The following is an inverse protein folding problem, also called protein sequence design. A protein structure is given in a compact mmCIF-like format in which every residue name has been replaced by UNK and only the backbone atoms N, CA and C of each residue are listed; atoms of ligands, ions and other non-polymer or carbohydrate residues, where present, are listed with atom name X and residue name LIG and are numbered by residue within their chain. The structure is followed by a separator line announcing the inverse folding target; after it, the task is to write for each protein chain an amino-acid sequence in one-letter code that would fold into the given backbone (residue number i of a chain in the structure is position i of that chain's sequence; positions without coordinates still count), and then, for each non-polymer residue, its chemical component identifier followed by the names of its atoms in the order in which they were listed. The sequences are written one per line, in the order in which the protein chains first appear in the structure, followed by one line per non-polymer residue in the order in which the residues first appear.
data_IF_736347859691
#
_entry.id   IF_736347859691
#
_cell.length_a   1.000
_cell.length_b   1.000
_cell.length_c   1.000
_cell.angle_alpha   90.00
_cell.angle_beta   90.00
_cell.angle_gamma   90.00
#
_symmetry.space_group_name_H-M   'P 1'
#
loop_
_entity.id
_entity.type
_entity.pdbx_description
1 polymer ?
#
# COMPACT_ATOMS: atom_id res chain seq x y z
N UNK A 1 0.41 -3.95 13.74
CA UNK A 1 1.46 -3.44 12.93
C UNK A 1 1.01 -2.12 11.73
N UNK A 2 1.84 -1.10 11.97
CA UNK A 2 1.39 -0.07 11.38
C UNK A 2 1.74 0.28 9.45
N UNK A 3 0.92 0.58 8.62
CA UNK A 3 1.22 0.93 7.49
C UNK A 3 1.03 2.51 6.98
N UNK A 4 2.35 2.58 6.91
CA UNK A 4 2.85 4.57 6.09
C UNK A 4 2.86 4.27 4.60
N UNK A 5 1.45 4.60 4.09
CA UNK A 5 1.42 4.70 2.73
C UNK A 5 2.01 6.07 2.21
N UNK A 6 2.52 6.56 0.91
CA UNK A 6 3.19 7.88 0.94
C UNK A 6 2.87 8.29 -0.79
N UNK A 7 2.46 9.26 -0.99
CA UNK A 7 1.88 9.39 -2.25
C UNK A 7 2.50 10.62 -2.62
N UNK A 8 3.76 11.17 -4.04
CA UNK A 8 4.13 12.17 -4.39
C UNK A 8 4.40 12.46 -5.82
N UNK A 9 4.15 13.84 -6.31
CA UNK A 9 4.64 14.26 -7.36
C UNK A 9 6.05 14.00 -7.90
N UNK A 10 6.85 13.26 -8.24
CA UNK A 10 8.33 13.87 -8.47
C UNK A 10 8.74 14.17 -9.83
N UNK A 11 9.42 15.54 -9.35
CA UNK A 11 9.86 16.61 -10.49
C UNK A 11 11.48 16.31 -10.83
N UNK A 12 12.42 15.63 -9.82
CA UNK A 12 13.48 15.22 -9.99
C UNK A 12 13.47 13.91 -10.29
N UNK A 13 13.31 13.62 -11.20
CA UNK A 13 13.10 11.21 -10.99
C UNK A 13 15.14 11.08 -10.50
N UNK A 14 15.69 11.66 -11.08
CA UNK A 14 16.97 11.08 -10.66
C UNK A 14 17.66 11.15 -9.36
N UNK A 15 17.14 12.58 -9.06
CA UNK A 15 17.26 12.71 -7.13
C UNK A 15 16.73 12.02 -6.39
N UNK A 16 15.42 12.02 -7.24
CA UNK A 16 14.53 11.08 -5.90
C UNK A 16 14.42 9.69 -5.92
N UNK A 17 15.15 8.70 -6.93
CA UNK A 17 15.82 7.93 -7.08
C UNK A 17 16.97 7.30 -5.92
N UNK A 18 18.00 8.09 -5.83
CA UNK A 18 19.39 8.93 -5.58
C UNK A 18 18.64 8.62 -3.60
N UNK A 19 17.78 9.75 -3.67
CA UNK A 19 17.28 9.89 -2.16
C UNK A 19 16.91 8.84 -1.57
N UNK A 20 15.95 7.77 -2.49
CA UNK A 20 15.34 6.50 -2.16
C UNK A 20 15.93 5.58 -1.36
N UNK A 21 17.13 5.30 -1.96
CA UNK A 21 18.24 4.69 -1.59
C UNK A 21 19.11 4.79 -0.43
N UNK A 22 18.89 6.03 0.15
CA UNK A 22 18.75 6.46 1.36
C UNK A 22 18.66 6.22 2.56
N UNK A 23 17.27 5.56 1.99
CA UNK A 23 16.10 5.02 3.00
C UNK A 23 16.46 3.52 3.52
N UNK A 24 17.61 2.90 2.71
CA UNK A 24 18.35 2.07 3.31
C UNK A 24 18.96 1.83 4.80
N UNK A 25 19.10 3.14 5.15
CA UNK A 25 19.65 3.85 6.36
C UNK A 25 18.36 3.44 7.85
N UNK A 26 16.91 2.61 7.04
CA UNK A 26 15.96 2.56 7.85
C UNK A 26 16.18 0.73 8.41
N UNK A 27 17.27 0.53 8.06
CA UNK A 27 17.46 -1.34 8.55
C UNK A 27 18.04 -0.93 9.86
N UNK A 28 17.92 -1.05 10.73
CA UNK A 28 18.03 -1.17 12.37
C UNK A 28 17.47 0.00 13.14
N UNK A 29 16.73 0.67 12.67
CA UNK A 29 15.32 1.50 13.32
C UNK A 29 14.09 0.38 14.18
N UNK A 30 14.74 0.73 15.38
CA UNK A 30 13.80 -0.11 15.88
C UNK A 30 11.68 0.01 15.68
N UNK A 31 11.77 -1.47 15.22
CA UNK A 31 10.32 -1.72 15.10
C UNK A 31 10.04 -1.48 13.83
N UNK A 32 10.54 -0.84 12.48
CA UNK A 32 10.81 -0.83 11.29
C UNK A 32 10.70 -2.44 10.89
N UNK A 33 9.99 -2.81 9.92
CA UNK A 33 9.94 -4.27 9.45
C UNK A 33 9.52 -3.99 7.55
N UNK A 34 9.61 -3.24 6.67
CA UNK A 34 10.26 -3.24 5.87
C UNK A 34 9.95 -2.26 5.35
N UNK A 35 10.17 -1.93 4.21
CA UNK A 35 9.47 -0.63 3.25
C UNK A 35 9.48 -1.34 1.11
N UNK A 36 9.31 -0.45 0.61
CA UNK A 36 9.40 -0.66 -0.67
C UNK A 36 7.98 -0.14 -1.49
N UNK A 37 8.36 0.39 -2.68
CA UNK A 37 7.56 1.51 -3.54
C UNK A 37 8.00 1.47 -4.87
N UNK A 38 7.59 2.17 -5.82
CA UNK A 38 7.46 2.29 -7.49
C UNK A 38 6.48 3.19 -8.03
N UNK A 39 6.40 3.34 -8.77
CA UNK A 39 5.79 4.41 -10.24
C UNK A 39 4.30 3.76 -10.04
N UNK A 40 3.04 4.84 -9.88
CA UNK A 40 2.48 4.65 -10.59
C UNK A 40 2.07 4.47 -12.26
N UNK A 41 1.53 2.99 -12.40
CA UNK A 41 1.18 2.70 -13.95
C UNK A 41 0.30 3.60 -14.49
N UNK A 42 -0.97 4.37 -13.55
CA UNK A 42 -1.93 5.34 -14.91
C UNK A 42 -1.80 6.26 -14.38
N UNK A 43 -0.61 6.84 -13.42
CA UNK A 43 -0.23 8.33 -13.56
C UNK A 43 1.29 8.26 -13.38
N UNK A 44 1.95 9.43 -14.79
CA UNK A 44 3.65 9.23 -14.92
C UNK A 44 3.84 10.88 -13.72
N UNK A 45 5.21 10.12 -13.67
CA UNK A 45 5.48 11.19 -12.05
C UNK A 45 4.99 10.43 -11.14
N UNK A 46 4.03 9.88 -10.77
CA UNK A 46 3.20 9.64 -9.22
C UNK A 46 4.25 8.25 -8.34
N UNK A 47 5.19 8.77 -7.63
CA UNK A 47 5.52 7.62 -7.09
C UNK A 47 4.81 7.02 -5.61
N UNK A 48 4.78 6.09 -5.28
CA UNK A 48 4.37 5.46 -4.42
C UNK A 48 5.36 5.00 -3.46
N UNK A 49 5.09 5.07 -1.85
CA UNK A 49 5.84 4.63 -0.80
C UNK A 49 5.54 3.79 0.54
N UNK A 50 5.62 2.28 0.32
CA UNK A 50 4.95 1.95 1.52
C UNK A 50 6.06 1.31 2.62
N UNK A 51 5.33 1.78 3.91
CA UNK A 51 6.59 1.07 4.80
C UNK A 51 5.83 0.88 6.13
N UNK A 52 6.50 -0.24 6.50
CA UNK A 52 5.47 -1.44 7.56
C UNK A 52 6.65 -1.32 8.97
N UNK A 53 5.77 -0.55 10.49
CA UNK A 53 6.10 -0.51 11.07
C UNK A 53 5.42 -1.61 12.41
N UNK A 54 6.40 -2.05 13.48
CA UNK A 54 5.56 -2.68 14.36
C UNK A 54 4.67 -2.29 15.28
N UNK A 55 4.32 -1.16 15.32
CA UNK A 55 3.85 -0.11 16.39
C UNK A 55 3.79 1.47 16.18
N UNK A 56 2.82 1.74 16.21
CA UNK A 56 2.49 3.64 15.96
C UNK A 56 3.72 4.24 16.80
N UNK A 57 4.34 3.48 18.15
CA UNK A 57 5.09 4.35 19.10
C UNK A 57 6.74 4.25 18.40
N UNK A 58 6.92 2.79 17.82
CA UNK A 58 8.16 2.94 16.81
C UNK A 58 8.29 4.03 16.42
N UNK A 59 6.91 4.14 14.70
CA UNK A 59 7.02 4.96 13.81
C UNK A 59 7.35 6.62 14.17
N UNK A 60 6.57 6.80 15.42
CA UNK A 60 6.15 8.23 16.20
C UNK A 60 8.09 8.51 17.15
N UNK A 61 8.51 7.94 16.99
CA UNK A 61 9.86 7.71 18.05
C UNK A 61 11.26 8.14 16.96
N UNK A 62 10.84 7.14 15.74
CA UNK A 62 11.48 7.49 14.40
C UNK A 62 11.29 8.65 13.79
N UNK A 63 10.39 9.15 13.51
CA UNK A 63 9.49 10.47 12.60
C UNK A 63 10.44 11.55 14.07
N UNK A 64 10.12 11.37 15.51
CA UNK A 64 11.01 12.51 16.55
C UNK A 64 12.66 12.27 16.27
N UNK A 65 13.14 10.85 15.53
CA UNK A 65 15.03 11.34 15.83
C UNK A 65 15.35 11.16 13.97
N UNK A 66 15.01 9.95 13.70
CA UNK A 66 15.68 9.91 12.41
C UNK A 66 15.18 10.19 11.03
N UNK A 67 13.99 10.62 11.03
CA UNK A 67 12.87 10.82 9.98
C UNK A 67 14.03 12.06 8.82
N UNK A 68 13.99 13.43 9.86
CA UNK A 68 13.98 14.40 8.83
C UNK A 68 15.84 14.25 8.09
N UNK A 69 16.79 13.90 8.80
CA UNK A 69 17.68 13.31 7.92
C UNK A 69 17.82 12.45 7.52
N UNK A 70 17.16 11.54 7.16
CA UNK A 70 16.77 10.50 5.61
C UNK A 70 15.76 11.50 4.72
N UNK A 71 14.85 11.83 4.98
CA UNK A 71 14.21 13.08 4.45
C UNK A 71 15.17 14.05 3.35
N UNK A 72 15.81 14.61 3.91
CA UNK A 72 16.89 15.75 3.37
C UNK A 72 17.24 15.31 1.83
N UNK A 73 17.68 14.17 1.84
CA UNK A 73 18.55 13.45 0.62
C UNK A 73 17.37 13.51 -0.12
N UNK A 74 16.24 13.98 -0.46
CA UNK A 74 14.97 13.87 -1.34
C UNK A 74 14.40 15.21 -1.44
N UNK A 75 14.91 15.99 -0.08
CA UNK A 75 14.27 17.46 -0.71
C UNK A 75 14.31 18.49 -1.99
N UNK A 76 13.11 19.04 -2.50
CA UNK A 76 13.51 19.58 -3.69
C UNK A 76 13.31 18.42 -4.85
N UNK A 77 13.36 16.83 -4.85
CA UNK A 77 12.95 15.85 -5.56
C UNK A 77 11.37 15.84 -6.48
N UNK A 78 10.68 16.06 -4.86
CA UNK A 78 8.78 15.93 -5.32
C UNK A 78 7.94 17.40 -4.99
N UNK A 79 6.60 17.14 -5.00
CA UNK A 79 5.76 17.99 -4.43
C UNK A 79 4.85 16.83 -4.49
N UNK A 80 3.98 18.11 -3.62
CA UNK A 80 2.26 17.37 -3.52
C UNK A 80 2.12 16.00 -2.42
N UNK A 81 3.45 15.93 -1.39
CA UNK A 81 3.15 14.72 -0.45
C UNK A 81 1.99 14.18 0.49
N UNK A 82 1.56 13.28 -0.12
CA UNK A 82 0.55 12.95 0.49
C UNK A 82 0.49 11.40 1.57
N UNK A 83 0.59 11.44 2.50
CA UNK A 83 1.38 10.33 3.88
C UNK A 83 -0.56 9.74 4.69
N UNK A 84 -0.27 8.66 4.82
CA UNK A 84 -2.13 7.77 5.21
C UNK A 84 -1.06 7.11 6.13
N UNK A 85 -1.77 6.93 7.32
CA UNK A 85 -1.35 5.50 8.06
C UNK A 85 -2.77 4.65 8.44
N UNK A 86 -2.41 3.46 8.65
CA UNK A 86 -3.33 2.57 8.63
C UNK A 86 -2.98 1.26 9.65
N UNK A 87 -3.89 1.23 10.32
CA UNK A 87 -3.66 -0.14 11.30
C UNK A 87 -4.15 -1.39 10.65
N UNK A 88 -3.36 -2.11 10.81
CA UNK A 88 -3.17 -3.47 10.26
C UNK A 88 -4.40 -4.45 10.77
N UNK A 89 -5.17 -5.06 9.88
CA UNK A 89 -6.11 -5.83 10.34
C UNK A 89 -6.13 -7.05 10.10
N UNK A 90 -6.41 -7.48 9.00
CA UNK A 90 -5.80 -9.38 8.88
C UNK A 90 -4.88 -9.05 7.85
N UNK A 91 -4.58 -10.09 6.91
CA UNK A 91 -4.11 -10.65 5.48
C UNK A 91 -5.12 -10.76 4.53
N UNK A 92 -4.77 -10.41 3.30
CA UNK A 92 -5.83 -10.69 2.08
C UNK A 92 -5.32 -12.08 2.14
N UNK A 93 -3.92 -12.86 2.01
CA UNK A 93 -3.72 -14.07 1.80
C UNK A 93 -2.63 -14.35 3.07
N UNK A 94 -2.97 -15.44 3.78
CA UNK A 94 -2.08 -16.15 5.11
C UNK A 94 -0.81 -15.79 4.85
N UNK A 95 -0.29 -15.50 6.08
CA UNK A 95 1.25 -14.92 6.27
C UNK A 95 1.87 -13.63 5.45
N UNK A 96 1.15 -12.77 5.94
CA UNK A 96 1.40 -11.71 5.38
C UNK A 96 2.82 -10.86 5.62
N UNK A 97 3.79 -10.91 4.55
CA UNK A 97 5.39 -10.30 5.75
C UNK A 97 5.48 -8.77 4.58
N UNK A 98 5.90 -8.03 5.12
CA UNK A 98 6.06 -6.72 4.64
C UNK A 98 7.72 -6.90 3.38
N UNK A 99 7.84 -7.77 2.45
CA UNK A 99 8.49 -8.13 1.67
C UNK A 99 8.14 -7.55 0.27
N UNK A 100 8.79 -7.61 -0.57
CA UNK A 100 8.44 -6.93 -1.91
C UNK A 100 9.16 -7.84 -2.83
N UNK A 101 10.40 -8.94 -2.28
CA UNK A 101 10.77 -9.29 -3.29
C UNK A 101 10.51 -10.27 -4.54
N UNK A 102 8.84 -10.69 -4.57
CA UNK A 102 7.99 -12.08 -4.89
C UNK A 102 7.21 -11.10 -5.66
N UNK A 103 7.58 -9.79 -5.79
CA UNK A 103 6.26 -9.16 -6.50
C UNK A 103 6.48 -7.87 -7.42
N UNK A 104 6.09 -7.99 -8.31
CA UNK A 104 6.33 -6.90 -9.80
C UNK A 104 5.59 -5.67 -9.20
N UNK A 105 4.14 -5.65 -8.99
CA UNK A 105 3.33 -5.05 -9.10
C UNK A 105 2.48 -5.12 -7.37
N UNK A 106 2.07 -3.43 -6.97
CA UNK A 106 1.06 -3.93 -5.74
C UNK A 106 0.06 -2.64 -6.43
N UNK A 107 -0.98 -3.86 -6.15
CA UNK A 107 -2.50 -2.80 -6.16
C UNK A 107 -2.90 -2.10 -4.73
N UNK A 108 -3.41 -0.96 -4.89
CA UNK A 108 -4.14 -0.36 -3.95
C UNK A 108 -5.02 0.01 -4.31
N UNK A 109 -6.16 -0.34 -3.48
CA UNK A 109 -7.77 0.17 -3.19
C UNK A 109 -7.88 1.42 -1.48
N UNK A 110 -7.68 2.61 -1.78
CA UNK A 110 -7.99 3.35 -0.38
C UNK A 110 -9.43 3.56 -0.70
N UNK A 111 -10.75 3.11 0.04
CA UNK A 111 -11.99 3.06 0.35
C UNK A 111 -12.46 3.88 1.53
N UNK A 112 -12.60 4.96 1.18
CA UNK A 112 -14.11 5.57 2.15
C UNK A 112 -14.79 4.84 2.30
N UNK A 113 -15.86 4.33 3.72
CA UNK A 113 -16.74 3.42 3.93
C UNK A 113 -18.01 4.57 4.31
N UNK A 114 -18.72 4.31 4.14
CA UNK A 114 -20.02 4.88 4.68
C UNK A 114 -20.16 4.57 6.17
N UNK A 115 -20.65 4.84 6.74
CA UNK A 115 -20.40 4.93 8.29
C UNK A 115 -21.35 3.70 8.70
N UNK A 116 -22.89 3.76 8.35
CA UNK A 116 -23.80 2.70 8.61
C UNK A 116 -22.88 1.10 7.92
N UNK A 117 -22.37 1.23 6.87
CA UNK A 117 -21.89 0.04 6.36
C UNK A 117 -20.13 -0.65 6.27
N UNK A 118 -19.73 -0.41 7.24
CA UNK A 118 -17.99 -0.66 7.69
C UNK A 118 -18.09 -1.92 8.35
N UNK A 119 -19.06 -2.60 9.15
CA UNK A 119 -18.99 -3.88 9.41
C UNK A 119 -19.20 -5.08 8.17
N UNK A 120 -19.88 -4.16 7.62
CA UNK A 120 -20.70 -5.19 6.66
C UNK A 120 -19.47 -5.22 5.25
N UNK A 121 -18.89 -3.91 4.94
CA UNK A 121 -17.70 -3.56 4.48
C UNK A 121 -16.59 -4.49 4.69
N UNK A 122 -16.20 -4.58 5.85
CA UNK A 122 -15.16 -5.33 6.70
C UNK A 122 -14.95 -7.10 6.60
N UNK A 123 -16.60 -7.41 6.61
CA UNK A 123 -16.94 -8.63 6.38
C UNK A 123 -16.55 -8.85 4.94
N UNK A 124 -17.00 -8.56 4.17
CA UNK A 124 -17.29 -8.41 2.71
C UNK A 124 -15.95 -8.81 2.28
N UNK A 125 -15.09 -7.73 2.62
CA UNK A 125 -13.57 -7.75 2.25
C UNK A 125 -13.12 -9.48 2.76
N UNK A 126 -13.68 -10.01 3.95
CA UNK A 126 -13.10 -11.24 4.63
C UNK A 126 -13.74 -12.39 3.85
N UNK A 127 -14.65 -12.20 3.69
CA UNK A 127 -15.24 -13.33 3.25
C UNK A 127 -15.27 -13.76 1.59
N UNK A 128 -15.58 -12.62 0.76
CA UNK A 128 -16.19 -12.36 -0.76
C UNK A 128 -14.42 -11.58 -1.18
N UNK A 129 -13.57 -10.54 -1.24
CA UNK A 129 -12.60 -10.48 -1.72
C UNK A 129 -11.16 -10.78 -1.09
N UNK A 130 -11.16 -11.15 0.58
CA UNK A 130 -9.70 -12.16 0.64
C UNK A 130 -9.85 -13.58 -0.43
N UNK A 131 -10.72 -14.50 -0.34
CA UNK A 131 -10.62 -15.64 -0.46
C UNK A 131 -10.71 -15.64 -2.28
N UNK A 132 -11.10 -14.99 -3.11
CA UNK A 132 -10.83 -14.26 -4.36
C UNK A 132 -9.71 -14.17 -4.81
N UNK A 133 -8.91 -12.87 -4.28
CA UNK A 133 -7.97 -12.12 -4.52
C UNK A 133 -6.71 -13.94 -4.12
N UNK A 134 -6.86 -14.80 -2.76
CA UNK A 134 -5.58 -15.34 -2.64
C UNK A 134 -5.59 -16.32 -3.21
N UNK A 135 -6.89 -17.16 -4.07
CA UNK A 135 -6.94 -17.71 -4.68
C UNK A 135 -6.57 -17.71 -6.38
N UNK A 136 -6.40 -16.48 -6.32
CA UNK A 136 -5.97 -16.01 -8.16
C UNK A 136 -4.57 -15.86 -8.65
N UNK A 137 -4.44 -16.71 -9.67
CA UNK A 137 -2.48 -16.88 -9.87
C UNK A 137 -2.01 -15.81 -9.97
N UNK A 138 -1.18 -15.75 -9.40
CA UNK A 138 0.20 -14.53 -9.14
C UNK A 138 0.01 -13.84 -8.57
N UNK A 139 -1.16 -13.56 -7.23
CA UNK A 139 -1.56 -13.22 -6.18
C UNK A 139 -0.25 -13.47 -5.01
N UNK A 140 0.49 -12.65 -4.36
CA UNK A 140 1.84 -13.02 -3.58
C UNK A 140 1.33 -13.05 -2.48
N UNK A 141 0.95 -11.91 -1.92
CA UNK A 141 0.34 -11.40 -0.36
C UNK A 141 -0.33 -10.43 -0.53
N UNK A 142 -1.04 -9.75 0.50
CA UNK A 142 -1.79 -8.92 0.50
C UNK A 142 -2.45 -8.64 2.09
N UNK A 143 -2.48 -7.61 2.33
CA UNK A 143 -2.74 -6.77 3.71
C UNK A 143 -4.09 -6.05 3.72
N UNK A 144 -5.08 -5.74 4.83
CA UNK A 144 -6.37 -5.36 4.98
C UNK A 144 -5.82 -4.25 6.36
N UNK A 145 -6.14 -3.19 5.96
CA UNK A 145 -6.04 -1.79 7.19
C UNK A 145 -7.04 -0.35 7.22
N UNK A 146 -7.03 -0.09 8.68
CA UNK A 146 -8.11 0.68 8.71
C UNK A 146 -7.39 1.67 8.82
N UNK A 147 -8.06 3.43 9.27
CA UNK A 147 -7.58 4.55 9.55
C UNK A 147 -8.67 5.44 9.77
N UNK A 148 -8.82 6.10 10.95
CA UNK A 148 -9.73 6.95 11.26
C UNK A 148 -10.46 7.51 10.49
N UNK A 149 -12.06 7.71 10.51
CA UNK A 149 -13.10 8.43 9.73
C UNK A 149 -13.64 7.27 8.53
N UNK A 150 -13.83 6.27 8.98
CA UNK A 150 -13.87 4.76 8.03
C UNK A 150 -13.07 4.64 6.60
N UNK A 151 -11.89 4.83 6.79
CA UNK A 151 -10.94 4.63 5.86
C UNK A 151 -10.19 3.39 5.63
N UNK A 152 -10.25 2.83 4.46
CA UNK A 152 -9.28 1.91 4.33
C UNK A 152 -8.66 1.16 3.36
N UNK A 153 -7.69 0.60 3.72
CA UNK A 153 -6.62 0.48 2.81
C UNK A 153 -6.74 -1.30 2.47
N UNK A 154 -6.81 -1.79 1.23
CA UNK A 154 -6.55 -3.07 0.90
C UNK A 154 -5.15 -2.97 -0.44
N UNK A 155 -4.09 -3.45 0.39
CA UNK A 155 -2.61 -3.53 -0.09
C UNK A 155 -2.70 -5.21 -1.17
N UNK A 156 -2.17 -5.70 -2.19
CA UNK A 156 -2.43 -6.53 -2.68
C UNK A 156 -0.63 -6.59 -3.79
N UNK A 157 -0.30 -7.78 -3.89
CA UNK A 157 1.20 -7.68 -4.51
C UNK A 157 0.64 -8.59 -5.52
N UNK A 158 1.27 -8.80 -6.32
CA UNK A 158 1.16 -9.40 -7.83
C UNK A 158 2.42 -10.02 -8.27
N UNK A 159 2.81 -11.53 -8.71
CA UNK A 159 4.16 -11.18 -9.92
C UNK A 159 4.34 -10.68 -10.96
N UNK A 160 3.36 -10.34 -11.04
CA UNK A 160 3.12 -9.41 -12.41
C UNK A 160 1.95 -8.63 -12.75
N UNK A 161 2.13 -7.35 -13.47
CA UNK A 161 1.07 -6.45 -13.86
C UNK A 161 -0.12 -7.41 -14.94
N UNK A 162 0.56 -8.40 -15.35
CA UNK A 162 -0.63 -9.29 -16.10
C UNK A 162 -1.52 -9.97 -15.54
N UNK A 163 -0.70 -11.00 -14.38
CA UNK A 163 -1.85 -11.38 -13.58
C UNK A 163 -2.60 -10.93 -12.71
N UNK A 164 -2.35 -9.45 -12.57
CA UNK A 164 -3.30 -8.74 -11.77
C UNK A 164 -4.74 -8.22 -12.97
N UNK A 165 -4.36 -7.92 -14.03
CA UNK A 165 -5.05 -7.47 -15.42
C UNK A 165 -6.34 -9.11 -15.66
N UNK A 166 -5.28 -10.14 -15.53
CA UNK A 166 -6.69 -11.27 -15.53
C UNK A 166 -7.46 -11.54 -14.43
N UNK A 167 -7.12 -10.91 -13.10
CA UNK A 167 -8.12 -11.07 -11.77
C UNK A 167 -8.86 -10.25 -11.55
N UNK A 168 -8.94 -8.95 -11.84
CA UNK A 168 -9.23 -7.61 -12.60
C UNK A 168 -10.39 -7.68 -13.83
N UNK A 169 -10.24 -8.69 -14.94
CA UNK A 169 -10.98 -8.51 -16.05
C UNK A 169 -12.18 -9.66 -15.45
N UNK A 170 -11.32 -10.55 -15.41
CA UNK A 170 -12.46 -11.95 -14.84
C UNK A 170 -13.49 -11.74 -13.68
N UNK A 171 -13.19 -11.24 -12.83
CA UNK A 171 -13.40 -11.42 -11.61
C UNK A 171 -13.86 -10.06 -10.46
N UNK A 172 -13.32 -9.01 -10.89
CA UNK A 172 -13.75 -7.83 -10.12
C UNK A 172 -15.07 -7.71 -10.11
N UNK A 173 -15.72 -7.33 -11.20
CA UNK A 173 -17.29 -6.84 -11.45
C UNK A 173 -18.17 -8.02 -11.11
N UNK A 174 -18.33 -8.98 -10.88
CA UNK A 174 -19.11 -9.53 -10.10
C UNK A 174 -18.35 -9.85 -8.54
N UNK A 175 -17.40 -9.90 -8.47
CA UNK A 175 -16.85 -9.76 -6.44
C UNK A 175 -17.53 -8.23 -6.32
N UNK A 176 -17.73 -7.34 -6.86
CA UNK A 176 -18.24 -5.86 -6.88
C UNK A 176 -19.94 -5.78 -6.44
N UNK A 177 -20.29 -6.47 -7.07
CA UNK A 177 -22.00 -6.99 -6.78
C UNK A 177 -21.99 -7.60 -5.95
N UNK A 178 -21.64 -8.93 -5.97
CA UNK A 178 -21.44 -10.07 -4.82
C UNK A 178 -21.23 -9.27 -3.02
N UNK A 179 -20.75 -8.55 -3.26
CA UNK A 179 -19.93 -7.80 -1.93
C UNK A 179 -20.82 -6.33 -2.04
N UNK A 180 -21.61 -5.98 -2.19
CA UNK A 180 -22.36 -4.57 -2.33
C UNK A 180 -21.77 -3.32 -2.49
N UNK A 181 -20.37 -3.07 -3.34
CA UNK A 181 -19.03 -2.58 -2.97
C UNK A 181 -20.19 -1.01 -2.99
N UNK A 182 -20.84 -0.34 -4.41
CA UNK A 182 -21.59 0.30 -4.42
C UNK A 182 -22.66 0.96 -3.46
N UNK A 183 -22.82 0.15 -2.46
CA UNK A 183 -23.55 0.45 -0.91
C UNK A 183 -22.29 0.67 0.11
N UNK A 184 -21.53 0.20 -0.10
CA UNK A 184 -20.87 0.74 1.29
C UNK A 184 -20.00 1.42 0.86
N UNK A 185 -19.44 1.73 -0.56
CA UNK A 185 -18.09 2.30 -0.10
C UNK A 185 -18.53 3.82 -0.57
N UNK A 186 -18.42 4.92 -0.16
CA UNK A 186 -18.69 6.52 -0.53
C UNK A 186 -17.77 7.14 -1.53
N UNK A 187 -16.56 6.80 -1.40
CA UNK A 187 -14.70 6.97 -2.28
C UNK A 187 -14.27 6.07 -2.40
N UNK A 188 -13.69 5.45 -3.46
CA UNK A 188 -12.77 4.49 -3.88
C UNK A 188 -11.61 5.02 -5.11
N UNK A 189 -10.89 5.33 -4.44
CA UNK A 189 -9.48 5.80 -4.77
C UNK A 189 -8.40 4.37 -5.11
N UNK A 190 -7.61 3.92 -6.37
CA UNK A 190 -7.27 3.05 -6.51
C UNK A 190 -5.63 3.66 -7.39
N UNK A 191 -4.82 2.24 -7.47
CA UNK A 191 -3.71 2.76 -8.23
C UNK A 191 -2.90 1.04 -8.48
N UNK A 192 -2.15 0.54 -9.33
CA UNK A 192 -1.21 0.34 -9.71
C UNK A 192 0.35 0.39 -9.69
N UNK A 193 1.08 0.05 -8.48
CA UNK A 193 2.35 0.96 -8.18
C UNK A 193 3.13 -0.59 -9.20
N UNK A 194 4.06 -0.26 -10.29
CA UNK A 194 5.39 -1.29 -10.76
C UNK A 194 6.54 -1.04 -9.72
N UNK A 195 6.99 -1.95 -8.76
CA UNK A 195 7.79 -1.87 -7.64
C UNK A 195 9.33 -1.67 -8.22
N UNK A 196 9.94 -0.50 -7.86
CA UNK A 196 11.29 -0.69 -7.95
C UNK A 196 12.09 -0.95 -7.07
N UNK A 197 12.57 -2.04 -7.64
CA UNK A 197 13.78 -3.03 -6.58
C UNK A 197 14.55 -2.30 -6.05
N UNK A 198 15.10 -0.89 -6.14
CA UNK A 198 15.79 -0.43 -5.58
C UNK A 198 15.33 0.63 -4.65
N UNK A 199 14.42 0.38 -4.21
CA UNK A 199 13.58 1.26 -2.98
C UNK A 199 13.42 0.02 -1.99
N UNK A 200 13.30 -1.32 -2.25
CA UNK A 200 13.18 -2.16 -1.37
C UNK A 200 14.33 -1.99 0.15
N UNK A 201 13.59 -2.43 1.27
CA UNK A 201 14.21 -2.03 2.50
C UNK A 201 14.23 -3.30 3.65
#
# INVERSE_FOLDING_TARGET
MLVKWIRCTVTDRRGFERGQRKWAGLLGEPGFRGQGGGWSRGRPGVAHIFAFWESRAFYDSFMARSHDRLAAAQSGTFRDPQAKLFDYRFDVKTGFEPKFTDADVVRIAHCKVREDRVEHFALMQEKVWNPAMAGSPGMVRGLFGDAPGNEFLVLSMWQSAAEHGKYRIERVERLTLRAQTAADVAALAGDVVELEPTWTV
#
